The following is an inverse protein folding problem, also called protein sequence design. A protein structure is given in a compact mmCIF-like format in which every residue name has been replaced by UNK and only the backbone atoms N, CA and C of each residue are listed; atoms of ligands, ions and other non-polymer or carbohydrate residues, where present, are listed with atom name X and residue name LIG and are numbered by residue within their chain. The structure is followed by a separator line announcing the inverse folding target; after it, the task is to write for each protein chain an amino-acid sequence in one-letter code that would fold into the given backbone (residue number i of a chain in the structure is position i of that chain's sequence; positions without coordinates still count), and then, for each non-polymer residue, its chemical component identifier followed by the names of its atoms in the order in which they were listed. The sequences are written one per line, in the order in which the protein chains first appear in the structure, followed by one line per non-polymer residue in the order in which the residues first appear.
data_IF_892618853663
#
_entry.id   IF_892618853663
#
_cell.length_a   1.000
_cell.length_b   1.000
_cell.length_c   1.000
_cell.angle_alpha   90.00
_cell.angle_beta   90.00
_cell.angle_gamma   90.00
#
_symmetry.space_group_name_H-M   'P 1'
#
loop_
_entity.id
_entity.type
_entity.pdbx_description
1 polymer ?
#
# COMPACT_ATOMS: atom_id res chain seq x y z
N UNK A 1 -20.67 -31.04 -0.98
CA UNK A 1 -19.39 -30.35 -1.13
C UNK A 1 -18.92 -29.12 -0.36
N UNK A 2 -17.85 -29.53 0.62
CA UNK A 2 -17.71 -28.38 2.00
C UNK A 2 -16.61 -27.65 1.08
N UNK A 3 -16.75 -26.25 0.57
CA UNK A 3 -15.84 -25.19 0.36
C UNK A 3 -15.24 -24.53 1.60
N UNK A 4 -13.80 -24.87 1.27
CA UNK A 4 -13.45 -24.44 2.65
C UNK A 4 -13.17 -23.54 2.63
N UNK A 5 -13.12 -22.67 4.12
CA UNK A 5 -12.38 -21.09 4.10
C UNK A 5 -11.59 -20.62 3.75
N UNK A 6 -10.36 -21.32 3.42
CA UNK A 6 -9.47 -20.79 2.60
C UNK A 6 -9.59 -20.36 0.62
N UNK A 7 -10.96 -21.03 0.37
CA UNK A 7 -11.25 -20.37 -1.29
C UNK A 7 -11.87 -18.90 -1.28
N UNK A 8 -12.24 -18.93 -0.18
CA UNK A 8 -12.99 -17.58 -0.07
C UNK A 8 -12.25 -16.15 0.24
N UNK A 9 -11.27 -16.17 1.15
CA UNK A 9 -9.98 -15.26 1.43
C UNK A 9 -8.96 -14.46 0.46
N UNK A 10 -8.87 -16.03 -0.66
CA UNK A 10 -8.05 -16.19 -1.85
C UNK A 10 -8.69 -15.18 -2.86
N UNK A 11 -10.19 -15.56 -2.89
CA UNK A 11 -10.67 -14.90 -4.04
C UNK A 11 -11.39 -12.94 -3.52
N UNK A 12 -11.76 -12.76 -2.08
CA UNK A 12 -11.62 -11.57 -1.66
C UNK A 12 -10.33 -10.82 -2.04
N UNK A 13 -9.17 -11.52 -1.37
CA UNK A 13 -7.97 -10.59 -1.86
C UNK A 13 -7.41 -10.25 -3.54
N UNK A 14 -8.03 -11.26 -3.95
CA UNK A 14 -7.93 -10.93 -5.50
C UNK A 14 -8.79 -9.71 -5.94
N UNK A 15 -9.85 -9.62 -5.72
CA UNK A 15 -10.77 -8.61 -5.98
C UNK A 15 -10.36 -7.31 -5.28
N UNK A 16 -10.05 -7.45 -3.86
CA UNK A 16 -9.25 -5.98 -3.68
C UNK A 16 -8.35 -5.61 -4.38
N UNK A 17 -7.47 -6.53 -4.65
CA UNK A 17 -6.12 -5.92 -5.27
C UNK A 17 -6.41 -5.35 -6.69
N UNK A 18 -7.38 -5.91 -7.54
CA UNK A 18 -8.13 -5.43 -8.73
C UNK A 18 -8.70 -3.68 -8.24
N UNK A 19 -9.43 -4.02 -7.52
CA UNK A 19 -10.18 -2.57 -7.32
C UNK A 19 -8.73 -1.86 -6.72
N UNK A 20 -7.55 -1.34 -5.82
CA UNK A 20 -6.65 -0.89 -5.92
C UNK A 20 -6.09 -0.82 -7.08
N UNK A 21 -5.79 -1.43 -7.85
CA UNK A 21 -5.10 -1.57 -9.52
C UNK A 21 -5.71 -0.33 -10.53
N UNK A 22 -7.49 -0.80 -10.03
CA UNK A 22 -8.21 0.20 -11.11
C UNK A 22 -8.22 1.58 -10.32
N UNK A 23 -8.38 1.63 -9.09
CA UNK A 23 -8.56 2.84 -8.61
C UNK A 23 -6.55 3.71 -9.14
N UNK A 24 -6.04 3.30 -8.92
CA UNK A 24 -4.26 3.62 -9.56
C UNK A 24 -4.58 3.76 -10.74
N UNK A 25 -4.80 3.02 -11.71
CA UNK A 25 -4.89 3.63 -13.07
C UNK A 25 -6.01 4.98 -13.12
N UNK A 26 -6.64 4.86 -12.23
CA UNK A 26 -7.60 6.61 -12.30
C UNK A 26 -7.01 7.37 -12.43
N UNK A 27 -6.24 7.58 -11.43
CA UNK A 27 -5.63 8.79 -10.93
C UNK A 27 -4.13 9.15 -12.00
N UNK A 28 -4.30 11.05 -11.64
CA UNK A 28 -3.24 11.06 -12.37
C UNK A 28 -1.85 10.90 -12.00
N UNK A 29 -0.96 11.33 -12.37
CA UNK A 29 0.58 11.43 -12.32
C UNK A 29 0.51 12.60 -10.55
N UNK A 30 -0.03 13.33 -10.66
CA UNK A 30 0.05 14.11 -9.47
C UNK A 30 -0.30 13.33 -7.87
N UNK A 31 -1.66 13.03 -8.55
CA UNK A 31 -2.58 12.63 -7.54
C UNK A 31 -1.71 10.92 -6.84
N UNK A 32 -1.65 10.29 -7.88
CA UNK A 32 -0.32 8.95 -7.81
C UNK A 32 0.67 8.81 -6.44
N UNK A 33 1.36 10.00 -7.08
CA UNK A 33 2.76 11.05 -6.08
C UNK A 33 2.47 10.89 -4.68
N UNK A 34 0.76 11.86 -4.87
CA UNK A 34 0.57 12.41 -3.16
C UNK A 34 -0.06 11.21 -2.22
N UNK A 35 -0.87 10.52 -3.30
CA UNK A 35 -1.06 8.88 -2.48
C UNK A 35 -0.06 8.28 -2.36
N UNK A 36 1.00 7.76 -2.90
CA UNK A 36 2.04 6.67 -2.63
C UNK A 36 2.53 7.94 -0.98
N UNK A 37 2.72 9.51 -0.98
CA UNK A 37 3.55 9.98 0.01
C UNK A 37 2.16 9.49 1.22
N UNK A 38 1.07 10.07 0.81
CA UNK A 38 0.31 9.49 2.44
C UNK A 38 0.26 8.47 2.64
N UNK A 39 -0.04 7.19 1.45
CA UNK A 39 0.56 6.02 2.48
C UNK A 39 2.11 5.46 2.93
N UNK A 40 2.91 6.26 2.76
CA UNK A 40 4.35 6.36 3.24
C UNK A 40 4.53 7.14 4.56
N UNK A 41 3.74 8.11 4.89
CA UNK A 41 3.24 8.65 6.22
C UNK A 41 2.22 7.86 6.96
N UNK A 42 1.32 7.38 6.47
CA UNK A 42 0.33 6.72 7.33
C UNK A 42 1.34 5.04 7.67
N UNK A 43 2.03 4.42 6.96
CA UNK A 43 2.74 3.54 7.55
C UNK A 43 4.01 3.98 8.65
N UNK A 44 4.55 5.17 8.27
CA UNK A 44 5.22 5.39 9.44
C UNK A 44 4.65 5.55 10.61
N UNK A 45 3.64 6.37 10.77
CA UNK A 45 2.62 6.54 12.18
C UNK A 45 2.19 5.68 12.38
N UNK A 46 1.98 4.72 11.73
CA UNK A 46 0.97 2.94 12.37
C UNK A 46 2.78 2.14 13.12
N UNK A 47 3.78 2.52 12.24
CA UNK A 47 5.27 1.71 12.71
C UNK A 47 5.28 2.28 14.40
N UNK A 48 5.05 3.70 14.20
CA UNK A 48 5.35 4.44 15.74
C UNK A 48 4.20 3.75 16.74
N UNK A 49 3.24 4.16 16.47
CA UNK A 49 2.00 4.14 17.57
C UNK A 49 2.26 2.27 17.61
N UNK A 50 2.50 1.23 16.50
CA UNK A 50 3.18 -0.18 16.96
C UNK A 50 3.97 -0.41 18.64
N UNK A 51 5.25 0.67 17.87
CA UNK A 51 6.31 0.43 18.89
C UNK A 51 6.13 0.63 20.44
N UNK A 52 5.20 2.26 20.54
CA UNK A 52 4.57 2.80 21.53
C UNK A 52 3.29 2.03 21.93
N UNK A 53 2.94 0.88 21.13
CA UNK A 53 2.12 0.18 22.47
C UNK A 53 2.48 -0.71 22.98
N UNK A 54 3.33 -1.76 22.01
CA UNK A 54 4.38 -2.70 22.51
C UNK A 54 5.59 -2.32 23.51
N UNK A 55 5.74 -0.69 24.08
CA UNK A 55 6.40 -0.51 24.79
C UNK A 55 5.60 -0.47 26.18
N UNK A 56 3.90 -0.03 26.18
CA UNK A 56 3.09 0.31 26.99
C UNK A 56 3.27 -1.31 27.84
N UNK A 57 2.79 -2.47 26.50
CA UNK A 57 2.71 -3.47 26.85
C UNK A 57 2.66 -4.24 27.68
N UNK A 58 4.36 -4.13 27.41
CA UNK A 58 5.76 -4.77 28.09
C UNK A 58 5.58 -4.07 29.63
N UNK A 59 5.41 -2.65 29.58
CA UNK A 59 5.78 -2.27 30.76
C UNK A 59 4.86 -2.62 32.16
N UNK A 60 3.63 -3.12 31.17
CA UNK A 60 2.36 -3.29 32.03
C UNK A 60 1.78 -5.00 31.90
N UNK A 61 2.69 -6.09 31.33
CA UNK A 61 3.22 -7.23 31.35
C UNK A 61 1.96 -8.13 30.57
N UNK A 62 1.26 -7.18 29.45
CA UNK A 62 0.35 -7.69 28.86
C UNK A 62 0.84 -8.33 27.02
N UNK A 63 0.08 -8.27 26.56
CA UNK A 63 0.19 -9.31 25.26
C UNK A 63 0.54 -8.24 24.40
N UNK A 64 1.61 -8.46 23.68
CA UNK A 64 2.35 -7.98 22.11
C UNK A 64 0.81 -7.34 21.33
N UNK A 65 0.82 -6.46 20.88
CA UNK A 65 0.31 -6.07 19.85
C UNK A 65 0.57 -6.71 18.24
N UNK A 66 -0.40 -7.14 17.62
CA UNK A 66 -0.11 -7.58 16.35
C UNK A 66 -0.15 -6.26 15.05
N UNK A 67 1.13 -6.70 14.09
CA UNK A 67 1.27 -5.82 12.56
C UNK A 67 -0.11 -5.57 12.61
N UNK A 68 -1.15 -7.01 12.46
CA UNK A 68 -2.76 -7.28 12.12
C UNK A 68 -3.27 -5.62 12.43
N UNK A 69 -3.00 -6.01 13.52
CA UNK A 69 -4.12 -4.81 14.72
C UNK A 69 -4.25 -2.69 14.53
N UNK A 70 -3.10 -2.95 13.59
CA UNK A 70 -2.61 -1.51 13.06
C UNK A 70 -2.41 -1.78 11.35
N UNK A 71 -2.87 -2.84 10.92
CA UNK A 71 -2.91 -2.55 9.44
C UNK A 71 -2.07 -2.54 8.46
N UNK A 72 -0.29 -2.70 9.06
CA UNK A 72 0.50 -2.46 8.50
C UNK A 72 0.55 -3.56 7.30
N UNK A 73 0.20 -4.73 7.03
CA UNK A 73 0.45 -5.40 5.76
C UNK A 73 -0.45 -5.36 4.60
N UNK A 74 -1.59 -4.08 5.44
CA UNK A 74 -2.69 -3.40 3.96
C UNK A 74 -2.07 -2.79 3.90
N UNK A 75 -1.64 -1.42 4.43
CA UNK A 75 -0.86 -0.13 3.60
C UNK A 75 0.37 -0.21 2.94
N UNK A 76 1.34 -1.53 3.16
CA UNK A 76 2.52 -1.76 2.35
C UNK A 76 1.73 -2.51 1.03
N UNK A 77 0.77 -3.19 0.99
CA UNK A 77 0.19 -3.55 -0.27
C UNK A 77 -0.52 -2.99 -1.03
N UNK A 78 -1.35 -2.01 -0.30
CA UNK A 78 -1.34 -0.42 -0.99
C UNK A 78 -0.20 0.39 -1.62
N UNK A 79 1.02 0.45 -0.44
CA UNK A 79 1.74 1.53 -1.25
C UNK A 79 2.00 0.51 -2.54
N UNK A 80 2.80 -0.53 -2.38
CA UNK A 80 3.37 -0.90 -3.99
C UNK A 80 2.54 -1.26 -5.18
N UNK A 81 0.89 -1.02 -4.75
CA UNK A 81 -0.09 -1.31 -5.86
C UNK A 81 0.15 0.25 -6.49
N UNK A 82 0.27 1.12 -5.62
CA UNK A 82 0.84 2.61 -6.47
C UNK A 82 2.01 3.00 -6.74
N UNK A 83 2.71 2.07 -6.44
CA UNK A 83 4.16 1.89 -6.33
C UNK A 83 4.75 1.49 -7.96
N UNK A 84 4.09 0.56 -8.34
CA UNK A 84 3.73 -0.11 -9.71
C UNK A 84 3.93 0.39 -10.92
N UNK A 85 3.20 1.37 -10.64
CA UNK A 85 3.02 2.62 -11.53
C UNK A 85 4.25 3.67 -12.37
N UNK A 86 4.93 3.28 -12.48
CA UNK A 86 6.42 4.36 -13.01
C UNK A 86 7.48 3.65 -13.00
N UNK A 87 7.91 3.22 -13.85
CA UNK A 87 9.49 3.16 -14.42
C UNK A 87 9.72 4.53 -14.71
N UNK A 88 10.18 5.40 -14.11
CA UNK A 88 11.18 6.41 -14.24
C UNK A 88 11.71 6.19 -15.83
N UNK A 89 11.41 6.47 -16.92
CA UNK A 89 11.37 6.09 -18.61
C UNK A 89 10.84 6.68 -19.56
N UNK A 90 9.81 7.47 -19.49
CA UNK A 90 9.31 8.19 -20.43
C UNK A 90 8.93 9.25 -20.11
N UNK A 91 10.00 9.85 -20.00
CA UNK A 91 10.81 11.65 -20.33
C UNK A 91 11.83 11.84 -21.23
N UNK A 92 10.81 11.23 -22.64
CA UNK A 92 11.95 12.37 -23.83
C UNK A 92 11.27 12.08 -24.92
N UNK A 93 10.20 12.99 -24.87
CA UNK A 93 10.68 14.60 -24.88
C UNK A 93 11.97 14.56 -25.57
N UNK A 94 12.30 13.95 -26.61
CA UNK A 94 13.13 14.04 -27.56
C UNK A 94 12.18 13.65 -29.41
N UNK A 95 11.45 14.26 -29.57
CA UNK A 95 10.98 14.15 -30.65
C UNK A 95 10.47 15.59 -30.98
N UNK A 96 10.66 16.28 -30.41
CA UNK A 96 9.89 17.94 -31.19
C UNK A 96 11.13 18.99 -31.11
N UNK A 97 12.01 18.89 -31.50
CA UNK A 97 13.40 19.75 -32.25
C UNK A 97 13.72 19.53 -33.03
N UNK A 98 13.50 20.09 -34.05
CA UNK A 98 14.30 20.59 -35.46
C UNK A 98 14.49 20.33 -36.11
N UNK A 99 13.70 20.55 -37.52
CA UNK A 99 14.42 19.95 -38.66
C UNK A 99 14.97 21.54 -39.01
N UNK A 100 15.76 21.62 -39.30
CA UNK A 100 15.66 22.25 -40.96
C UNK A 100 16.44 21.22 -42.06
#
# INVERSE_FOLDING_TARGET
MKHGPLETGARQAREQQADAAALCASLSPLERSLMREALLLLIDSRRQALALTEQVCRQRHLAAPSIQDFHLPTALRLLREFGAGGAPGEAGDEAARGAP
#
